data_IF_612565136420
#
_entry.id   IF_612565136420
#
_cell.length_a   1.000
_cell.length_b   1.000
_cell.length_c   1.000
_cell.angle_alpha   90.00
_cell.angle_beta   90.00
_cell.angle_gamma   90.00
#
_symmetry.space_group_name_H-M   'P 1'
#
loop_
_entity.id
_entity.type
_entity.pdbx_description
1 polymer ?
#
# COMPACT_ATOMS: atom_id res chain seq x y z
N UNK A 1 -2.18 -10.19 -25.43
CA UNK A 1 -3.75 -9.51 -26.00
C UNK A 1 -3.31 -8.17 -25.24
N UNK A 2 -3.93 -6.75 -25.70
CA UNK A 2 -3.55 -5.33 -25.29
C UNK A 2 -4.19 -5.62 -24.24
N UNK A 3 -5.55 -6.39 -23.95
CA UNK A 3 -6.06 -5.85 -22.45
C UNK A 3 -5.27 -6.53 -21.84
N UNK A 4 -4.51 -7.33 -21.94
CA UNK A 4 -3.49 -8.32 -20.95
C UNK A 4 -2.81 -7.46 -20.34
N UNK A 5 -1.74 -6.69 -21.33
CA UNK A 5 -1.17 -5.41 -20.58
C UNK A 5 -1.72 -4.49 -20.29
N UNK A 6 -2.99 -3.60 -20.58
CA UNK A 6 -3.13 -2.65 -19.85
C UNK A 6 -3.69 -3.23 -18.91
N UNK A 7 -4.23 -4.02 -18.56
CA UNK A 7 -4.18 -4.57 -16.78
C UNK A 7 -3.30 -4.29 -15.86
N UNK A 8 -2.19 -5.22 -16.63
CA UNK A 8 -0.73 -5.78 -15.88
C UNK A 8 -0.19 -4.52 -15.53
N UNK A 9 -0.41 -2.94 -16.63
CA UNK A 9 -0.05 -1.70 -16.53
C UNK A 9 -0.61 -1.06 -15.18
N UNK A 10 -2.02 -0.95 -15.48
CA UNK A 10 -2.89 -0.58 -14.09
C UNK A 10 -2.32 -1.36 -13.05
N UNK A 11 -2.60 -2.51 -12.73
CA UNK A 11 -2.11 -2.66 -11.25
C UNK A 11 -0.86 -2.70 -10.81
N UNK A 12 -0.01 -2.73 -11.91
CA UNK A 12 1.74 -2.16 -11.49
C UNK A 12 1.74 -1.10 -11.02
N UNK A 13 1.03 -0.27 -11.64
CA UNK A 13 0.71 1.52 -11.18
C UNK A 13 0.29 1.87 -10.16
N UNK A 14 -0.94 1.02 -10.21
CA UNK A 14 -2.03 1.85 -8.90
C UNK A 14 -1.43 1.04 -7.97
N UNK A 15 -0.51 -0.27 -7.82
CA UNK A 15 -0.48 -1.03 -6.12
C UNK A 15 1.20 0.51 -5.74
N UNK A 16 2.02 0.99 -6.81
CA UNK A 16 2.95 1.56 -6.76
C UNK A 16 2.57 2.78 -5.78
N UNK A 17 1.50 3.51 -6.30
CA UNK A 17 1.45 4.72 -5.92
C UNK A 17 0.45 4.36 -4.46
N UNK A 18 -0.46 2.91 -4.43
CA UNK A 18 -0.75 2.91 -3.18
C UNK A 18 0.71 2.93 -1.79
N UNK A 19 1.40 2.19 -2.24
CA UNK A 19 3.09 2.13 -1.74
C UNK A 19 3.52 3.16 -1.58
N UNK A 20 3.14 4.16 -2.63
CA UNK A 20 4.17 5.53 -2.15
C UNK A 20 2.90 6.22 -1.23
N UNK A 21 1.66 6.56 -1.31
CA UNK A 21 1.03 7.18 -0.60
C UNK A 21 0.64 6.35 1.20
N UNK A 22 0.84 4.87 1.09
CA UNK A 22 0.92 4.39 2.54
C UNK A 22 2.43 4.94 3.64
N UNK A 23 3.36 4.74 2.59
CA UNK A 23 4.63 5.07 3.39
C UNK A 23 4.54 6.67 3.40
N UNK A 24 4.15 7.61 2.54
CA UNK A 24 3.61 8.92 2.70
C UNK A 24 3.03 9.35 4.22
N UNK A 25 2.13 8.75 4.13
CA UNK A 25 1.23 8.44 5.54
C UNK A 25 1.92 8.17 6.87
N UNK A 26 2.61 7.34 6.71
CA UNK A 26 3.28 6.85 7.75
C UNK A 26 4.46 8.65 7.83
N UNK A 27 5.23 8.98 6.83
CA UNK A 27 6.22 10.27 7.37
C UNK A 27 5.31 11.25 8.05
N UNK A 28 4.10 11.46 7.50
CA UNK A 28 3.34 12.39 7.79
C UNK A 28 3.11 12.11 9.35
N UNK A 29 2.47 10.84 9.88
CA UNK A 29 2.22 10.68 10.82
C UNK A 29 3.93 11.02 12.09
N UNK A 30 4.63 10.98 11.63
CA UNK A 30 5.95 10.86 12.43
C UNK A 30 6.27 12.92 12.39
N UNK A 31 5.85 13.59 11.41
CA UNK A 31 5.86 14.87 11.41
C UNK A 31 4.87 15.58 12.56
N UNK A 32 3.75 15.29 12.81
CA UNK A 32 2.90 15.88 13.65
C UNK A 32 3.50 15.95 15.10
N UNK A 33 3.29 16.81 15.61
CA UNK A 33 3.26 17.04 17.06
C UNK A 33 2.27 17.53 17.63
N UNK A 34 0.69 17.80 16.95
CA UNK A 34 -0.55 17.69 17.30
C UNK A 34 -1.15 16.70 17.66
N UNK A 35 -1.73 16.01 19.00
CA UNK A 35 -2.35 15.10 18.96
C UNK A 35 -3.18 13.91 17.97
N UNK A 36 -4.25 15.29 17.89
CA UNK A 36 -5.40 15.13 16.84
C UNK A 36 -4.96 14.85 15.98
N UNK A 37 -3.92 15.21 15.11
CA UNK A 37 -3.57 15.16 13.72
C UNK A 37 -2.48 13.47 13.96
N UNK A 38 -1.90 13.77 15.06
CA UNK A 38 -1.49 12.19 14.74
C UNK A 38 -2.59 11.01 14.74
N UNK A 39 -3.28 11.35 15.45
CA UNK A 39 -4.60 9.77 15.78
C UNK A 39 -5.41 10.16 14.12
N UNK A 40 -5.53 11.28 13.14
CA UNK A 40 -6.13 11.60 12.19
C UNK A 40 -5.09 10.30 11.29
N UNK A 41 -3.89 10.19 11.14
CA UNK A 41 -2.78 9.65 10.36
C UNK A 41 -2.40 8.36 10.54
N UNK A 42 -3.06 8.13 12.10
CA UNK A 42 -2.56 6.96 12.71
C UNK A 42 -3.73 6.34 11.62
N UNK A 43 -5.00 6.92 11.96
CA UNK A 43 -6.10 6.32 11.29
C UNK A 43 -5.85 5.97 9.62
N UNK A 44 -5.03 6.73 9.37
CA UNK A 44 -5.15 6.98 7.54
C UNK A 44 -3.83 5.88 7.28
N UNK A 45 -2.93 5.33 8.28
CA UNK A 45 -2.07 4.18 8.02
C UNK A 45 -2.45 3.18 8.63
N UNK A 46 -3.65 3.27 9.36
CA UNK A 46 -4.34 1.66 9.30
C UNK A 46 -4.99 1.58 8.29
N UNK A 47 -5.68 2.38 7.45
CA UNK A 47 -6.55 2.35 6.03
C UNK A 47 -5.72 1.66 5.28
N UNK A 48 -4.37 2.06 5.31
CA UNK A 48 -3.52 1.88 4.41
C UNK A 48 -2.93 0.31 4.72
N UNK A 49 -2.58 0.23 5.90
CA UNK A 49 -2.34 -1.35 6.46
C UNK A 49 -3.32 -2.39 5.88
N UNK A 50 -4.58 -2.13 6.26
CA UNK A 50 -5.36 -2.87 5.69
C UNK A 50 -5.73 -3.32 4.23
N UNK A 51 -5.35 -2.26 3.28
CA UNK A 51 -5.59 -2.19 1.73
C UNK A 51 -4.10 -3.01 0.94
N UNK A 52 -3.29 -2.80 1.70
CA UNK A 52 -1.81 -3.31 0.71
C UNK A 52 -2.08 -4.58 1.87
N UNK A 53 -2.19 -5.27 3.06
CA UNK A 53 -2.49 -6.69 3.33
C UNK A 53 -3.77 -7.48 2.13
N UNK A 54 -4.43 -6.43 2.18
CA UNK A 54 -5.55 -7.23 1.34
C UNK A 54 -4.94 -7.70 -0.28
N UNK A 55 -4.38 -6.23 -0.38
CA UNK A 55 -3.77 -6.75 -2.13
C UNK A 55 -2.70 -7.83 -2.01
N UNK A 56 -1.75 -8.31 -0.72
CA UNK A 56 -0.91 -8.78 -0.80
C UNK A 56 -1.79 -10.60 -0.92
N UNK A 57 -2.51 -10.43 -0.29
CA UNK A 57 -3.03 -11.40 0.25
C UNK A 57 -3.50 -12.14 -1.17
N UNK A 58 -4.59 -11.23 -1.60
CA UNK A 58 -5.29 -11.56 -3.17
C UNK A 58 -4.49 -11.87 -4.35
N UNK A 59 -3.62 -11.24 -4.33
CA UNK A 59 -2.24 -11.40 -5.06
C UNK A 59 -1.33 -12.88 -4.89
N UNK A 60 -1.48 -13.27 -3.57
CA UNK A 60 -0.55 -14.80 -3.33
C UNK A 60 -2.10 -16.18 -3.87
N UNK A 61 -3.28 -15.67 -3.58
CA UNK A 61 -4.55 -16.45 -3.98
C UNK A 61 -4.57 -16.26 -4.98
N UNK A 62 -4.33 -15.15 -6.31
CA UNK A 62 -4.27 -16.03 -7.62
C UNK A 62 -2.72 -16.57 -8.34
N UNK A 63 -1.78 -16.62 -7.38
CA UNK A 63 -0.74 -16.92 -8.12
C UNK A 63 0.38 -15.76 -8.65
N UNK A 64 -0.12 -14.33 -8.02
CA UNK A 64 0.58 -13.32 -8.72
C UNK A 64 1.64 -12.72 -7.78
N UNK A 65 3.05 -12.20 -8.25
CA UNK A 65 4.12 -11.99 -7.75
C UNK A 65 3.82 -10.64 -7.13
N UNK A 66 4.39 -10.47 -5.99
CA UNK A 66 4.21 -8.95 -5.24
C UNK A 66 4.83 -8.01 -5.85
N UNK A 67 6.02 -8.38 -6.85
CA UNK A 67 6.68 -7.10 -7.54
C UNK A 67 5.37 -7.06 -8.74
N UNK A 68 4.82 -7.96 -9.27
CA UNK A 68 3.50 -7.48 -10.70
C UNK A 68 2.97 -6.80 -10.30
N UNK A 69 2.75 -6.17 -8.39
CA UNK A 69 2.00 -5.14 -8.07
C UNK A 69 2.36 -3.66 -7.50
N UNK A 70 4.21 -3.86 -7.49
CA UNK A 70 4.95 -3.40 -6.99
C UNK A 70 4.91 -2.75 -5.30
N UNK A 71 4.24 -4.08 -4.71
CA UNK A 71 3.96 -4.50 -3.67
C UNK A 71 5.02 -5.40 -2.77
N UNK A 72 6.21 -5.66 -3.52
CA UNK A 72 7.07 -6.50 -2.80
C UNK A 72 8.26 -5.45 -1.89
N UNK A 73 8.60 -5.91 -0.71
CA UNK A 73 9.39 -4.69 -0.09
C UNK A 73 8.79 -3.92 0.71
N UNK A 74 7.25 -4.39 0.85
CA UNK A 74 6.56 -3.17 1.75
C UNK A 74 6.31 -4.55 3.05
N UNK A 75 6.18 -4.52 3.94
CA UNK A 75 5.52 -5.24 5.15
C UNK A 75 4.82 -4.64 6.01
N UNK A 76 3.26 -4.74 5.91
CA UNK A 76 1.86 -3.83 6.66
C UNK A 76 2.72 -3.75 8.11
N UNK A 77 2.75 -5.30 8.70
CA UNK A 77 2.71 -5.37 9.84
C UNK A 77 4.02 -4.61 10.54
N UNK A 78 4.99 -4.36 9.63
CA UNK A 78 6.70 -3.56 10.22
C UNK A 78 6.19 -1.98 9.76
N UNK A 79 5.74 -1.59 8.70
CA UNK A 79 6.10 -0.95 7.78
C UNK A 79 4.84 -0.05 7.78
N UNK A 80 3.95 -0.84 8.10
CA UNK A 80 2.20 0.52 7.94
C UNK A 80 1.46 0.65 9.53
N UNK A 81 2.28 0.20 10.49
CA UNK A 81 1.59 -0.07 11.72
C UNK A 81 2.28 1.46 12.70
#
# INVERSE_FOLDING_TARGET
>A
MKDDETFKHYLFDLGGLIKEYALAAVAEREKQSDRARQEFYDGYVQGFHRVVSLMQQQAQAFGMDLKDLQLEGVEPDRDLV
#
